data_IF_337177848602
#
_entry.id   IF_337177848602
#
_cell.length_a   1.000
_cell.length_b   1.000
_cell.length_c   1.000
_cell.angle_alpha   90.00
_cell.angle_beta   90.00
_cell.angle_gamma   90.00
#
_symmetry.space_group_name_H-M   'P 1'
#
loop_
_entity.id
_entity.type
_entity.pdbx_description
1 polymer ?
#
# COMPACT_ATOMS: atom_id res chain seq x y z
N UNK A 1 53.25 -19.08 -13.53
CA UNK A 1 52.33 -17.54 -13.90
C UNK A 1 51.33 -17.25 -14.32
N UNK A 2 51.13 -18.22 -15.65
CA UNK A 2 50.01 -17.80 -16.75
C UNK A 2 48.21 -18.36 -16.57
N UNK A 3 48.44 -19.25 -15.02
CA UNK A 3 47.11 -20.05 -14.98
C UNK A 3 46.34 -18.77 -13.95
N UNK A 4 47.20 -17.71 -13.43
CA UNK A 4 46.45 -17.29 -12.47
C UNK A 4 45.95 -16.15 -13.12
N UNK A 5 46.68 -15.21 -13.83
CA UNK A 5 46.89 -14.21 -14.82
C UNK A 5 45.19 -14.41 -15.55
N UNK A 6 45.17 -15.77 -16.00
CA UNK A 6 43.97 -15.93 -16.93
C UNK A 6 42.77 -16.45 -16.20
N UNK A 7 42.62 -16.87 -15.20
CA UNK A 7 41.64 -16.60 -13.99
C UNK A 7 41.32 -15.18 -13.86
N UNK A 8 42.51 -14.40 -13.36
CA UNK A 8 41.75 -13.14 -12.93
C UNK A 8 41.21 -12.10 -14.74
N UNK A 9 41.77 -12.36 -15.52
CA UNK A 9 40.86 -11.82 -16.83
C UNK A 9 39.77 -13.00 -16.99
N UNK A 10 39.34 -14.01 -17.25
CA UNK A 10 38.00 -14.76 -16.74
C UNK A 10 37.23 -14.07 -15.72
N UNK A 11 37.71 -13.67 -14.48
CA UNK A 11 36.90 -13.16 -13.41
C UNK A 11 36.23 -11.99 -13.97
N UNK A 12 37.38 -10.77 -14.33
CA UNK A 12 37.28 -9.70 -14.94
C UNK A 12 35.82 -9.50 -15.67
N UNK A 13 35.85 -10.85 -16.89
CA UNK A 13 35.27 -10.63 -18.20
C UNK A 13 33.62 -11.14 -17.63
N UNK A 14 33.78 -11.90 -16.24
CA UNK A 14 32.39 -12.67 -16.11
C UNK A 14 31.61 -11.13 -14.99
N UNK A 15 32.37 -10.55 -14.39
CA UNK A 15 31.59 -9.26 -13.78
C UNK A 15 31.30 -8.00 -14.83
N UNK A 16 32.24 -8.30 -16.07
CA UNK A 16 31.99 -7.08 -16.84
C UNK A 16 30.32 -7.65 -17.41
N UNK A 17 30.23 -9.04 -18.04
CA UNK A 17 28.82 -9.18 -18.17
C UNK A 17 28.01 -8.88 -17.72
N UNK A 18 28.52 -9.47 -16.13
CA UNK A 18 26.87 -8.93 -15.50
C UNK A 18 26.46 -7.82 -15.21
N UNK A 19 27.74 -7.03 -14.84
CA UNK A 19 27.47 -5.09 -15.11
C UNK A 19 26.65 -5.20 -15.84
N UNK A 20 26.93 -5.70 -17.71
CA UNK A 20 26.45 -5.09 -18.84
C UNK A 20 24.73 -5.60 -18.62
N UNK A 21 24.17 -6.91 -18.23
CA UNK A 21 23.34 -7.35 -18.41
C UNK A 21 22.37 -6.58 -16.98
N UNK A 22 22.67 -5.97 -15.72
CA UNK A 22 22.32 -5.13 -15.02
C UNK A 22 21.68 -3.62 -15.38
N UNK A 23 22.91 -2.90 -16.43
CA UNK A 23 22.69 -2.24 -17.32
C UNK A 23 21.49 -2.30 -18.28
N UNK A 24 21.39 -2.94 -19.34
CA UNK A 24 20.44 -3.35 -19.83
C UNK A 24 19.44 -3.51 -19.06
N UNK A 25 18.92 -4.26 -18.17
CA UNK A 25 18.15 -4.64 -17.39
C UNK A 25 17.40 -3.22 -16.75
N UNK A 26 18.29 -2.22 -16.33
CA UNK A 26 18.01 -1.21 -15.92
C UNK A 26 17.70 0.10 -16.97
N UNK A 27 18.28 -0.17 -18.08
CA UNK A 27 17.71 0.64 -19.46
C UNK A 27 16.31 -0.15 -20.11
N UNK A 28 16.44 -1.48 -20.05
CA UNK A 28 15.03 -1.65 -20.84
C UNK A 28 13.78 -1.30 -19.47
N UNK A 29 13.95 -1.51 -18.14
CA UNK A 29 13.17 -0.58 -16.71
C UNK A 29 12.39 0.75 -17.53
N UNK A 30 13.97 1.43 -17.62
CA UNK A 30 13.58 3.43 -17.83
C UNK A 30 13.37 3.59 -18.93
N UNK A 31 13.59 2.74 -20.07
CA UNK A 31 13.05 2.67 -21.52
C UNK A 31 11.18 2.05 -21.58
N UNK A 32 11.12 1.09 -20.81
CA UNK A 32 9.82 0.95 -20.22
C UNK A 32 8.71 1.97 -19.82
N UNK A 33 9.62 2.65 -18.76
CA UNK A 33 8.84 3.48 -17.87
C UNK A 33 9.13 4.60 -19.00
N UNK A 34 9.54 5.16 -20.08
CA UNK A 34 9.00 6.15 -20.95
C UNK A 34 8.67 5.04 -22.11
N UNK A 35 8.59 4.04 -22.34
CA UNK A 35 7.35 4.10 -23.51
C UNK A 35 5.60 3.71 -22.63
N UNK A 36 5.48 3.49 -21.71
CA UNK A 36 4.13 3.54 -20.29
C UNK A 36 3.79 5.07 -21.03
N UNK A 37 4.89 6.39 -21.10
CA UNK A 37 4.05 7.45 -21.55
C UNK A 37 3.38 7.75 -23.02
N UNK A 38 3.53 6.68 -23.42
CA UNK A 38 3.43 6.84 -24.90
C UNK A 38 2.94 5.26 -25.53
N UNK A 39 1.76 4.57 -25.44
CA UNK A 39 1.31 3.76 -26.32
C UNK A 39 0.17 3.02 -25.29
N UNK A 40 -1.40 3.99 -24.98
CA UNK A 40 -2.18 3.12 -24.75
C UNK A 40 -3.04 3.26 -26.11
N UNK A 41 -3.16 1.99 -26.42
CA UNK A 41 -4.02 0.98 -27.46
C UNK A 41 -4.63 0.02 -26.82
N UNK A 42 -5.70 0.00 -26.79
CA UNK A 42 -6.54 -1.49 -26.10
C UNK A 42 -6.49 -2.48 -26.54
N UNK A 43 -7.15 -3.08 -25.46
CA UNK A 43 -8.26 -4.29 -26.16
C UNK A 43 -8.85 -4.48 -24.52
N UNK A 44 -9.75 -5.30 -25.04
CA UNK A 44 -11.09 -5.33 -24.16
C UNK A 44 -11.66 -6.37 -23.67
N UNK A 45 -12.35 -6.54 -21.95
CA UNK A 45 -13.42 -7.69 -21.56
C UNK A 45 -12.40 -8.02 -20.30
N UNK A 46 -12.94 -8.86 -19.23
CA UNK A 46 -14.39 -8.53 -18.66
C UNK A 46 -15.27 -7.90 -17.26
N UNK A 47 -16.14 -8.36 -17.17
CA UNK A 47 -16.62 -6.85 -16.11
C UNK A 47 -15.68 -7.53 -14.84
N UNK A 48 -15.53 -6.47 -14.10
CA UNK A 48 -14.73 -6.10 -12.56
C UNK A 48 -15.00 -4.55 -12.08
N UNK A 49 -15.32 -4.45 -10.73
CA UNK A 49 -15.13 -3.06 -10.53
C UNK A 49 -14.81 -2.15 -10.98
N UNK A 50 -15.72 -1.26 -11.78
CA UNK A 50 -15.63 -0.21 -12.50
C UNK A 50 -14.43 0.63 -11.67
N UNK A 51 -13.23 0.82 -11.50
CA UNK A 51 -12.31 1.59 -11.31
C UNK A 51 -12.71 3.26 -11.66
N UNK A 52 -13.12 3.76 -10.43
CA UNK A 52 -13.41 5.40 -10.85
C UNK A 52 -12.24 6.15 -11.29
N UNK A 53 -13.29 7.00 -13.00
CA UNK A 53 -11.97 7.17 -13.70
C UNK A 53 -11.20 8.51 -13.42
N UNK A 54 -9.84 8.04 -13.85
CA UNK A 54 -8.55 9.24 -13.66
C UNK A 54 -9.11 10.74 -13.97
N UNK A 55 -9.47 11.02 -13.26
CA UNK A 55 -9.65 13.15 -13.17
C UNK A 55 -7.85 13.15 -13.21
N UNK A 56 -6.88 13.65 -14.46
CA UNK A 56 -6.07 13.96 -13.98
C UNK A 56 -5.32 14.14 -13.08
N UNK A 57 -4.37 13.42 -12.39
CA UNK A 57 -3.93 13.58 -11.00
C UNK A 57 -2.22 14.04 -11.81
N UNK A 58 -1.68 14.86 -11.39
CA UNK A 58 -0.79 16.11 -11.67
C UNK A 58 0.55 15.07 -10.58
N UNK A 59 1.95 14.65 -10.86
CA UNK A 59 3.01 14.30 -10.36
C UNK A 59 2.82 13.18 -9.82
N UNK A 60 3.83 11.98 -10.06
CA UNK A 60 3.68 10.68 -8.70
C UNK A 60 3.90 11.02 -7.39
N UNK A 61 2.78 11.51 -6.83
CA UNK A 61 2.42 11.57 -5.15
C UNK A 61 2.28 10.16 -5.05
N UNK A 62 3.31 10.62 -3.28
CA UNK A 62 3.07 9.45 -2.59
C UNK A 62 1.58 8.52 -2.44
N UNK A 63 1.31 7.65 -2.41
CA UNK A 63 0.20 6.51 -2.13
C UNK A 63 -0.43 7.90 -0.82
N UNK A 64 -1.62 7.89 -1.45
CA UNK A 64 -2.41 8.61 -0.18
C UNK A 64 -2.78 7.59 0.71
N UNK A 65 -3.16 7.82 2.11
CA UNK A 65 -3.78 6.55 2.66
C UNK A 65 -5.34 6.07 2.52
N UNK A 66 -6.12 6.71 1.42
CA UNK A 66 -7.38 6.18 1.45
C UNK A 66 -7.26 5.72 0.31
N UNK A 67 -6.10 5.91 -1.13
CA UNK A 67 -6.23 4.80 -2.00
C UNK A 67 -5.01 3.47 -1.52
N UNK A 68 -4.12 3.83 -0.50
CA UNK A 68 -3.55 2.35 0.04
C UNK A 68 -4.77 1.36 1.04
N UNK A 69 -5.81 2.03 1.50
CA UNK A 69 -6.76 1.42 2.37
C UNK A 69 -7.64 0.74 0.68
N UNK A 70 -7.98 1.23 -0.30
CA UNK A 70 -8.81 0.10 -1.08
C UNK A 70 -7.78 -0.10 -1.91
N UNK A 71 -6.36 0.02 -1.96
CA UNK A 71 -5.31 -0.87 -2.76
C UNK A 71 -5.64 -2.18 -1.92
N UNK A 72 -5.43 -2.52 -0.41
CA UNK A 72 -6.17 -3.55 0.19
C UNK A 72 -7.35 -3.89 0.08
N UNK A 73 -8.18 -3.09 -0.06
CA UNK A 73 -10.02 -4.06 0.29
C UNK A 73 -10.31 -4.29 -1.17
N UNK A 74 -10.41 -3.80 -2.14
CA UNK A 74 -11.21 -3.43 -3.45
C UNK A 74 -9.90 -3.86 -4.40
N UNK A 75 -8.55 -3.49 -4.82
CA UNK A 75 -8.02 -3.97 -5.86
C UNK A 75 -7.90 -5.19 -6.44
N UNK A 76 -8.03 -5.58 -7.65
CA UNK A 76 -7.15 -6.91 -7.88
C UNK A 76 -6.36 -6.64 -8.47
N UNK A 77 -5.48 -8.03 -8.05
CA UNK A 77 -5.52 -8.77 -7.27
C UNK A 77 -5.59 -8.28 -5.76
N UNK A 78 -6.15 -8.60 -4.94
CA UNK A 78 -6.09 -7.79 -3.55
C UNK A 78 -4.94 -8.10 -2.87
N UNK A 79 -4.37 -7.04 -2.59
CA UNK A 79 -3.25 -7.12 -2.07
C UNK A 79 -2.65 -7.70 -0.45
N UNK A 80 -3.66 -8.16 -0.05
CA UNK A 80 -3.40 -9.06 1.14
C UNK A 80 -3.57 -10.22 0.66
N UNK A 81 -4.43 -11.09 -0.49
CA UNK A 81 -4.15 -12.25 -1.07
C UNK A 81 -2.98 -12.46 -2.13
N UNK A 82 -2.14 -11.43 -2.51
CA UNK A 82 -0.96 -11.81 -3.04
C UNK A 82 0.18 -12.62 -2.53
N UNK A 83 0.82 -13.55 -2.92
CA UNK A 83 2.17 -14.05 -2.81
C UNK A 83 3.29 -13.68 -3.38
N UNK A 84 3.14 -12.50 -4.06
CA UNK A 84 4.38 -11.79 -4.48
C UNK A 84 5.33 -11.49 -3.77
N UNK A 85 6.40 -11.90 -3.86
CA UNK A 85 7.64 -11.55 -3.11
C UNK A 85 8.22 -9.55 -2.83
N UNK A 86 8.47 -9.50 -4.74
CA UNK A 86 8.00 -8.26 -4.92
C UNK A 86 7.60 -7.21 -4.08
N UNK A 87 6.53 -7.43 -4.11
CA UNK A 87 5.51 -6.43 -3.21
C UNK A 87 5.59 -6.84 -1.84
N UNK A 88 6.41 -7.67 -1.33
CA UNK A 88 6.43 -7.69 0.17
C UNK A 88 6.26 -6.57 0.90
N UNK A 89 7.00 -5.33 0.91
CA UNK A 89 7.51 -4.17 1.03
C UNK A 89 6.17 -3.42 1.47
N UNK A 90 5.73 -2.96 0.29
CA UNK A 90 4.24 -3.00 0.29
C UNK A 90 3.39 -2.86 0.96
N UNK A 91 2.80 -4.50 0.50
CA UNK A 91 2.09 -4.92 1.38
C UNK A 91 2.32 -4.96 2.99
N UNK A 92 3.37 -4.78 3.51
CA UNK A 92 3.26 -4.83 4.73
C UNK A 92 3.52 -3.52 5.43
N UNK A 93 3.77 -2.59 4.38
CA UNK A 93 3.18 -1.06 5.08
C UNK A 93 2.07 -1.13 4.84
N UNK A 94 0.84 -1.27 3.34
CA UNK A 94 -0.39 -1.31 3.11
C UNK A 94 -1.18 -2.11 4.63
N UNK A 95 -0.53 -2.84 5.56
CA UNK A 95 -1.17 -3.83 6.02
C UNK A 95 -1.07 -3.26 7.68
N UNK A 96 0.10 -2.06 7.90
CA UNK A 96 0.27 -1.34 8.97
C UNK A 96 -1.07 0.31 8.71
N UNK A 97 -0.68 0.35 7.74
CA UNK A 97 -1.49 1.89 7.12
C UNK A 97 -3.18 1.28 7.63
N UNK A 98 -3.29 0.50 7.13
CA UNK A 98 -4.96 -0.01 7.30
C UNK A 98 -5.08 -0.15 8.28
N UNK A 99 -4.26 -1.07 9.13
CA UNK A 99 -4.51 -1.02 10.53
C UNK A 99 -4.81 -0.21 11.39
N UNK A 100 -4.13 0.60 10.96
CA UNK A 100 -4.29 2.48 11.86
C UNK A 100 -5.39 2.84 11.33
N UNK A 101 -5.97 3.23 10.71
CA UNK A 101 -6.98 3.71 9.56
C UNK A 101 -8.06 3.20 10.75
N UNK A 102 -8.06 1.78 11.04
CA UNK A 102 -9.18 1.17 11.43
C UNK A 102 -9.48 1.64 12.55
N UNK A 103 -8.94 1.80 12.82
CA UNK A 103 -8.99 2.71 14.99
C UNK A 103 -9.30 3.84 14.95
N UNK A 104 -9.36 4.49 13.50
CA UNK A 104 -10.31 5.80 13.41
C UNK A 104 -11.46 5.81 12.90
N UNK A 105 -12.30 4.40 12.47
CA UNK A 105 -13.39 4.09 12.37
C UNK A 105 -14.66 4.10 13.49
N UNK A 106 -15.15 4.93 13.89
CA UNK A 106 -15.62 4.82 15.27
C UNK A 106 -16.86 4.48 15.95
N UNK A 107 -17.65 4.41 13.78
CA UNK A 107 -18.95 3.45 14.23
C UNK A 107 -18.81 1.69 14.27
N UNK A 108 -17.31 1.18 14.17
CA UNK A 108 -17.09 0.23 13.36
C UNK A 108 -17.24 0.11 11.77
N UNK A 109 -17.36 -0.95 11.19
CA UNK A 109 -17.43 -1.24 9.81
C UNK A 109 -17.58 -2.68 9.18
N UNK A 110 -18.39 -2.46 8.12
CA UNK A 110 -19.19 -3.91 7.63
C UNK A 110 -18.28 -3.89 6.43
N UNK A 111 -17.29 -5.14 5.58
CA UNK A 111 -17.50 -5.07 4.34
C UNK A 111 -17.46 -6.50 3.85
N UNK A 112 -19.20 -6.35 2.98
CA UNK A 112 -19.65 -7.77 2.02
C UNK A 112 -19.46 -7.41 0.75
N UNK A 113 -18.34 -8.49 0.53
CA UNK A 113 -17.43 -8.52 -0.39
C UNK A 113 -18.72 -8.92 -1.98
N UNK A 114 -20.02 -9.73 -1.70
CA UNK A 114 -21.03 -9.91 -2.28
C UNK A 114 -22.05 -8.84 -2.83
N UNK A 115 -21.58 -7.69 -1.87
CA UNK A 115 -22.61 -6.46 -2.50
C UNK A 115 -21.83 -5.87 -3.75
N UNK A 116 -22.83 -4.99 -4.04
CA UNK A 116 -22.47 -4.37 -5.41
C UNK A 116 -21.92 -2.83 -4.87
N UNK A 117 -22.31 -2.23 -3.85
CA UNK A 117 -21.82 -1.69 -3.38
C UNK A 117 -20.39 -1.64 -2.32
N UNK A 118 -19.73 -2.80 -2.37
CA UNK A 118 -18.61 -3.19 -2.07
C UNK A 118 -17.42 -1.81 -1.75
N UNK A 119 -17.15 -1.41 -3.14
CA UNK A 119 -16.20 -0.77 -3.93
C UNK A 119 -16.37 0.74 -3.14
N UNK A 120 -17.87 1.22 -3.38
CA UNK A 120 -18.34 2.15 -2.82
C UNK A 120 -17.67 2.87 -1.50
N UNK A 121 -18.66 1.36 -0.67
CA UNK A 121 -18.07 1.44 0.75
C UNK A 121 -16.74 1.34 0.96
N UNK A 122 -15.78 0.49 0.83
CA UNK A 122 -14.41 0.96 0.76
C UNK A 122 -14.30 2.35 0.86
N UNK A 123 -14.40 2.65 -0.55
CA UNK A 123 -14.13 4.07 -0.73
C UNK A 123 -14.42 5.03 0.45
N UNK A 124 -15.57 4.96 0.79
CA UNK A 124 -16.18 6.08 1.80
C UNK A 124 -15.67 5.94 3.06
N UNK A 125 -15.64 4.37 3.55
CA UNK A 125 -14.77 4.22 4.75
C UNK A 125 -13.45 4.57 4.70
N UNK A 126 -12.77 4.35 3.84
CA UNK A 126 -11.72 4.81 3.65
C UNK A 126 -11.09 6.63 3.96
N UNK A 127 -12.16 7.33 3.55
CA UNK A 127 -11.94 8.71 3.09
C UNK A 127 -12.63 9.07 4.25
N UNK A 128 -13.19 8.91 4.76
CA UNK A 128 -13.67 8.93 6.78
C UNK A 128 -13.01 8.71 7.39
N UNK A 129 -12.26 7.50 7.46
CA UNK A 129 -11.08 7.14 8.53
C UNK A 129 -9.56 7.79 8.22
N UNK A 130 -9.49 8.24 7.05
CA UNK A 130 -8.02 9.21 6.79
C UNK A 130 -8.40 10.82 7.13
N UNK A 131 -9.91 11.30 6.92
CA UNK A 131 -10.29 12.79 7.31
C UNK A 131 -9.73 12.24 9.02
N UNK A 132 -10.23 11.60 9.69
CA UNK A 132 -10.38 11.25 11.29
C UNK A 132 -9.26 11.34 11.59
N UNK A 133 -8.34 10.27 10.90
CA UNK A 133 -6.70 10.39 11.31
C UNK A 133 -6.14 11.61 11.46
N UNK A 134 -6.04 12.03 10.37
CA UNK A 134 -5.39 13.73 9.92
C UNK A 134 -6.21 14.46 11.04
N UNK A 135 -7.32 14.67 11.57
CA UNK A 135 -7.47 15.63 12.85
C UNK A 135 -6.82 15.20 13.60
N UNK A 136 -6.63 14.10 13.78
CA UNK A 136 -6.08 13.27 15.36
C UNK A 136 -4.53 13.79 15.25
N UNK A 137 -3.66 13.65 14.21
CA UNK A 137 -2.68 14.08 14.09
C UNK A 137 -2.13 15.54 14.34
N UNK A 138 -3.19 16.45 13.25
CA UNK A 138 -3.42 17.56 13.59
C UNK A 138 -3.26 18.58 15.07
N UNK A 139 -3.92 17.30 15.81
CA UNK A 139 -4.68 17.57 17.33
C UNK A 139 -2.77 17.27 18.20
N UNK A 140 -2.10 16.53 17.45
CA UNK A 140 -0.67 16.16 17.98
C UNK A 140 0.45 17.10 17.65
N UNK A 141 0.13 18.16 17.13
CA UNK A 141 1.18 19.19 15.88
C UNK A 141 1.75 18.50 14.60
N UNK A 142 0.92 17.44 14.57
CA UNK A 142 1.70 16.39 13.03
C UNK A 142 1.10 16.77 11.97
N UNK A 143 1.96 17.12 10.70
CA UNK A 143 1.82 17.81 9.43
C UNK A 143 2.15 16.61 8.59
N UNK A 144 1.68 15.39 8.88
CA UNK A 144 2.43 14.22 7.66
C UNK A 144 1.20 14.02 6.91
N UNK A 145 1.44 13.69 5.65
CA UNK A 145 0.12 13.45 4.35
C UNK A 145 0.85 12.13 3.94
N UNK A 146 1.68 12.07 3.49
CA UNK A 146 1.88 10.46 2.88
C UNK A 146 1.71 9.10 3.97
N UNK A 147 1.46 8.17 3.11
CA UNK A 147 1.12 7.01 4.08
C UNK A 147 2.94 6.36 4.74
N UNK A 148 3.95 6.55 4.51
CA UNK A 148 5.21 6.48 5.37
C UNK A 148 5.10 6.89 6.44
N UNK A 149 5.08 8.58 6.09
CA UNK A 149 5.38 9.60 6.80
C UNK A 149 4.33 9.84 7.93
N UNK A 150 3.28 9.30 8.07
CA UNK A 150 1.94 9.29 8.86
C UNK A 150 2.19 7.85 9.67
N UNK A 151 2.54 6.75 8.90
CA UNK A 151 3.20 5.63 9.78
C UNK A 151 4.30 5.63 10.50
N UNK A 152 5.51 6.51 10.40
CA UNK A 152 6.29 7.36 11.07
C UNK A 152 5.51 8.22 12.39
N UNK A 153 4.86 8.63 12.31
CA UNK A 153 4.09 9.61 13.21
C UNK A 153 3.22 8.77 13.93
N UNK A 154 2.45 8.00 13.30
CA UNK A 154 1.19 7.11 14.34
C UNK A 154 2.23 5.89 15.20
N UNK A 155 3.35 5.43 15.05
CA UNK A 155 4.32 4.66 15.58
C UNK A 155 5.29 5.29 16.96
N UNK A 156 5.38 6.90 16.87
CA UNK A 156 5.70 7.70 17.93
C UNK A 156 4.55 7.83 18.78
N UNK A 157 3.14 8.02 18.11
CA UNK A 157 2.52 8.37 18.85
C UNK A 157 2.15 7.17 19.72
N UNK A 158 1.81 6.21 19.19
CA UNK A 158 1.46 4.89 19.75
C UNK A 158 2.31 4.57 21.12
N UNK A 159 3.89 4.45 20.68
CA UNK A 159 5.05 4.21 21.85
C UNK A 159 4.44 5.40 23.07
N UNK A 160 4.28 7.15 22.61
CA UNK A 160 4.30 7.72 23.79
C UNK A 160 2.46 7.35 24.14
N UNK A 161 1.57 6.55 23.70
CA UNK A 161 0.62 5.85 24.68
C UNK A 161 -0.46 6.80 24.01
N UNK A 162 -0.39 7.60 23.05
CA UNK A 162 -1.57 8.64 22.39
C UNK A 162 -2.97 8.14 21.82
N UNK A 163 -2.33 6.38 21.49
CA UNK A 163 -3.08 5.89 20.50
C UNK A 163 -4.24 5.18 21.59
N UNK A 164 -3.95 5.22 22.65
CA UNK A 164 -4.60 4.11 23.94
C UNK A 164 -6.07 3.83 23.94
N UNK A 165 -6.59 5.41 23.83
CA UNK A 165 -8.32 5.35 23.31
C UNK A 165 -8.85 5.07 22.71
N UNK A 166 -7.80 5.43 21.15
CA UNK A 166 -8.50 4.66 19.87
C UNK A 166 -8.30 2.76 19.61
N UNK A 167 -7.25 2.49 20.47
CA UNK A 167 -7.29 1.26 20.74
C UNK A 167 -8.25 0.68 21.17
N UNK A 168 -8.64 1.06 22.47
CA UNK A 168 -9.67 0.78 23.74
C UNK A 168 -11.07 0.65 22.58
N UNK A 169 -11.33 2.42 21.97
CA UNK A 169 -12.79 1.77 21.10
C UNK A 169 -12.97 0.99 20.39
N UNK A 170 -11.99 0.72 19.68
CA UNK A 170 -11.73 -0.58 18.43
C UNK A 170 -12.14 -1.79 19.43
N UNK A 171 -11.43 -1.70 20.08
CA UNK A 171 -11.27 -3.23 20.72
C UNK A 171 -12.93 -3.65 21.48
N UNK A 172 -13.43 -2.33 22.25
CA UNK A 172 -14.82 -2.56 22.13
C UNK A 172 -15.98 -3.10 21.09
N UNK A 173 -15.46 -1.95 19.97
CA UNK A 173 -16.52 -2.02 19.05
C UNK A 173 -16.38 -3.64 18.20
N UNK A 174 -15.04 -4.18 18.41
CA UNK A 174 -14.58 -5.66 18.01
C UNK A 174 -15.51 -6.46 19.17
N UNK A 175 -15.54 -6.12 20.49
CA UNK A 175 -16.74 -7.08 21.13
C UNK A 175 -17.37 -7.26 21.03
N UNK A 176 -18.09 -5.84 20.57
CA UNK A 176 -20.31 -5.99 20.33
C UNK A 176 -20.26 -6.47 19.18
N UNK A 177 -19.10 -7.09 18.06
CA UNK A 177 -19.69 -7.55 16.72
C UNK A 177 -20.10 -6.34 15.74
N UNK A 178 -19.42 -5.26 15.90
CA UNK A 178 -19.82 -4.07 14.99
C UNK A 178 -18.83 -3.90 14.17
N UNK A 179 -18.39 -4.93 14.33
CA UNK A 179 -17.07 -5.03 12.86
C UNK A 179 -17.25 -6.34 11.92
N UNK A 180 -16.98 -6.42 10.70
CA UNK A 180 -17.14 -7.21 9.70
C UNK A 180 -15.55 -6.98 8.58
N UNK A 181 -14.76 -7.75 9.01
CA UNK A 181 -13.54 -7.67 8.11
C UNK A 181 -12.90 -8.53 7.20
N UNK A 182 -12.89 -8.67 6.07
CA UNK A 182 -12.52 -9.93 5.23
C UNK A 182 -11.24 -10.06 5.75
N UNK A 183 -10.23 -9.38 5.96
CA UNK A 183 -8.93 -9.24 6.36
C UNK A 183 -8.39 -9.27 7.51
N UNK A 184 -9.33 -9.64 8.36
CA UNK A 184 -8.91 -9.82 10.08
C UNK A 184 -7.25 -10.33 10.50
N UNK A 185 -7.40 -11.35 9.64
CA UNK A 185 -5.96 -12.70 10.32
C UNK A 185 -4.46 -11.81 9.32
N UNK A 186 -4.81 -10.63 8.99
CA UNK A 186 -3.70 -10.04 8.22
C UNK A 186 -3.17 -8.33 8.93
N UNK A 187 -4.03 -8.11 9.66
CA UNK A 187 -4.24 -6.32 10.40
C UNK A 187 -4.48 -6.61 11.82
N UNK A 188 -4.63 -7.90 12.54
CA UNK A 188 -4.89 -7.87 13.74
C UNK A 188 -3.70 -7.16 15.08
N UNK A 189 -2.50 -7.10 14.79
CA UNK A 189 -1.86 -6.80 15.18
C UNK A 189 -1.11 -5.24 15.51
N UNK A 190 -1.60 -4.28 15.96
CA UNK A 190 -1.37 -3.15 16.58
C UNK A 190 -1.20 -3.39 17.75
#
# INVERSE_FOLDING_TARGET
>A
MFVHQAALIEQLIQVNRKLDARMAMMEAKVYNKQQQTHTTTHKTSEDTCKEPAPKRRRTSAAPNLKDVWFAWYAQEPRMWKSTDSATKHERSTAKLVTAFLKLFLRDGFTFDEKSTQYCDNVLALGAAAEKELLVFLATHNVRARGAQNVLKALRQLHKAGHLNNPIRNYKQLQSAGRMVDPATLHTTNI
#
